data_IF_107029775368
#
_entry.id   IF_107029775368
#
_cell.length_a   1.000
_cell.length_b   1.000
_cell.length_c   1.000
_cell.angle_alpha   90.00
_cell.angle_beta   90.00
_cell.angle_gamma   90.00
#
_symmetry.space_group_name_H-M   'P 1'
#
loop_
_entity.id
_entity.type
_entity.pdbx_description
1 polymer ?
#
# COMPACT_ATOMS: atom_id res chain seq x y z
N UNK A 1 12.27 0.18 7.48
CA UNK A 1 11.79 1.25 6.73
C UNK A 1 13.30 2.50 7.77
N UNK A 2 12.95 2.69 8.38
CA UNK A 2 13.46 3.86 9.12
C UNK A 2 15.17 3.78 8.72
N UNK A 3 16.00 3.37 8.75
CA UNK A 3 17.32 2.60 8.09
C UNK A 3 17.27 2.94 6.77
N UNK A 4 16.50 2.40 5.81
CA UNK A 4 16.07 2.97 4.60
C UNK A 4 15.95 4.00 4.17
N UNK A 5 15.07 4.55 5.08
CA UNK A 5 14.91 6.29 4.74
C UNK A 5 16.38 6.96 5.02
N UNK A 6 16.69 6.52 6.12
CA UNK A 6 18.21 7.49 6.62
C UNK A 6 19.38 7.12 5.37
N UNK A 7 19.05 5.94 4.71
CA UNK A 7 20.23 5.71 3.62
C UNK A 7 19.45 7.05 2.66
N UNK A 8 18.76 7.63 2.02
CA UNK A 8 18.57 8.21 1.07
C UNK A 8 18.18 9.74 1.54
N UNK A 9 19.75 10.48 1.28
CA UNK A 9 19.74 11.78 0.92
C UNK A 9 19.64 12.97 0.50
N UNK A 10 19.09 12.54 -1.00
CA UNK A 10 18.69 13.28 -1.60
C UNK A 10 17.24 12.12 -2.72
N UNK A 11 16.09 12.79 -2.52
CA UNK A 11 14.98 12.31 -3.20
C UNK A 11 13.90 12.85 -2.93
N UNK A 12 13.06 13.34 -3.92
CA UNK A 12 11.75 14.51 -3.92
C UNK A 12 10.82 13.43 -3.42
N UNK A 13 10.61 12.28 -4.05
CA UNK A 13 9.33 10.95 -3.66
C UNK A 13 10.21 9.64 -3.12
N UNK A 14 9.45 9.49 -1.95
CA UNK A 14 10.07 8.10 -1.45
C UNK A 14 8.65 7.23 -2.29
N UNK A 15 9.10 5.82 -2.39
CA UNK A 15 8.05 4.79 -2.23
C UNK A 15 8.27 3.72 -1.76
N UNK A 16 7.61 3.23 -0.29
CA UNK A 16 8.13 1.94 0.37
C UNK A 16 6.89 1.07 -0.30
N UNK A 17 7.74 0.05 -0.92
CA UNK A 17 7.24 -1.21 -1.68
C UNK A 17 7.35 -2.76 -0.32
N UNK A 18 6.38 -3.23 -0.36
CA UNK A 18 6.43 -4.88 0.24
C UNK A 18 6.71 -5.89 -0.66
N UNK A 19 8.23 -6.33 -0.69
CA UNK A 19 8.72 -7.43 -0.82
C UNK A 19 8.00 -8.85 -1.21
N UNK A 20 7.07 -8.72 -0.47
CA UNK A 20 5.96 -9.30 -0.58
C UNK A 20 4.82 -9.58 -1.80
N UNK A 21 5.41 -8.82 -2.60
CA UNK A 21 4.15 -8.46 -3.76
C UNK A 21 5.19 -8.04 -5.16
N UNK A 22 5.84 -9.46 -5.38
CA UNK A 22 6.93 -9.05 -6.43
C UNK A 22 6.12 -9.19 -7.84
N UNK A 23 4.75 -9.85 -8.21
CA UNK A 23 4.08 -9.24 -9.34
C UNK A 23 3.22 -7.75 -9.73
N UNK A 24 4.01 -6.93 -8.88
CA UNK A 24 2.81 -5.13 -8.52
C UNK A 24 3.23 -5.06 -10.02
N UNK A 25 2.59 -4.50 -11.01
CA UNK A 25 2.16 -4.08 -12.55
C UNK A 25 3.24 -2.31 -12.40
N UNK A 26 4.16 -2.34 -13.36
CA UNK A 26 4.83 -1.06 -13.78
C UNK A 26 4.07 -0.04 -13.78
N UNK A 27 2.68 -0.26 -13.93
CA UNK A 27 1.61 0.98 -14.45
C UNK A 27 1.50 1.75 -13.23
N UNK A 28 0.83 0.31 -12.65
CA UNK A 28 0.63 0.80 -11.27
C UNK A 28 1.20 1.77 -10.38
N UNK A 29 2.82 1.59 -10.25
CA UNK A 29 4.03 2.64 -10.16
C UNK A 29 4.09 4.04 -10.64
N UNK A 30 3.56 3.71 -11.95
CA UNK A 30 3.71 5.10 -12.69
C UNK A 30 2.87 5.76 -12.78
N UNK A 31 1.47 5.74 -11.94
CA UNK A 31 0.18 5.77 -11.52
C UNK A 31 0.76 6.91 -10.03
N UNK A 32 1.02 6.04 -8.90
CA UNK A 32 1.42 6.56 -8.06
C UNK A 32 2.60 8.50 -8.22
N UNK A 33 3.29 7.49 -8.97
CA UNK A 33 4.37 8.59 -9.16
C UNK A 33 3.98 9.80 -9.86
N UNK A 34 2.76 9.97 -10.74
CA UNK A 34 2.07 10.49 -11.64
C UNK A 34 1.23 11.62 -10.70
N UNK A 35 0.68 10.37 -9.63
CA UNK A 35 -0.10 11.62 -8.78
C UNK A 35 0.74 12.89 -7.67
N UNK A 36 1.80 11.79 -7.53
CA UNK A 36 2.69 12.50 -6.50
C UNK A 36 3.19 14.19 -7.09
N UNK A 37 3.57 13.80 -8.43
CA UNK A 37 4.08 15.18 -9.29
C UNK A 37 2.74 16.05 -9.69
N UNK A 38 1.47 15.50 -9.37
CA UNK A 38 0.55 16.87 -9.03
C UNK A 38 0.98 17.92 -7.80
N UNK A 39 1.23 17.55 -7.14
CA UNK A 39 2.04 17.80 -5.57
C UNK A 39 1.17 17.34 -4.51
N UNK A 40 0.82 16.25 -4.51
CA UNK A 40 0.38 15.56 -3.20
C UNK A 40 1.41 15.06 -2.64
N UNK A 41 1.37 14.96 -1.22
CA UNK A 41 2.02 14.59 -0.30
C UNK A 41 2.41 13.43 0.11
N UNK A 42 1.39 12.26 -0.17
CA UNK A 42 0.92 10.67 0.01
C UNK A 42 -0.25 10.19 -1.06
N UNK A 43 0.37 9.12 -1.74
CA UNK A 43 -0.89 8.24 -2.63
C UNK A 43 -0.71 7.17 -2.27
N UNK A 44 -1.63 6.21 -2.33
CA UNK A 44 -1.34 5.07 -2.10
C UNK A 44 -2.31 4.09 -3.39
N UNK A 45 -1.92 2.77 -3.76
CA UNK A 45 -2.98 1.79 -4.32
C UNK A 45 -3.84 1.43 -3.59
N UNK A 46 -4.81 1.41 -3.43
CA UNK A 46 -5.95 -0.17 -3.31
C UNK A 46 -7.21 -0.46 -3.85
N UNK A 47 -7.51 -1.73 -3.84
CA UNK A 47 -8.46 -2.36 -4.51
C UNK A 47 -9.60 -1.98 -4.30
N UNK A 48 -10.63 -2.32 -4.97
CA UNK A 48 -12.47 -2.56 -4.17
C UNK A 48 -12.09 -4.01 -3.31
N UNK A 49 -12.79 -3.77 -1.79
CA UNK A 49 -13.14 -5.16 -0.94
C UNK A 49 -14.36 -6.11 -1.61
N UNK A 50 -13.71 -7.16 -2.04
CA UNK A 50 -14.74 -8.10 -2.55
C UNK A 50 -15.44 -8.88 -1.55
N UNK A 51 -15.23 -9.19 -0.39
CA UNK A 51 -15.68 -9.50 0.79
C UNK A 51 -16.60 -9.16 1.69
N UNK A 52 -17.65 -9.20 2.38
CA UNK A 52 -18.36 -8.51 3.44
C UNK A 52 -17.64 -8.11 4.75
N UNK A 53 -16.90 -6.98 5.13
CA UNK A 53 -16.26 -6.76 6.57
C UNK A 53 -17.15 -7.13 7.18
N UNK A 54 -16.80 -7.05 8.70
CA UNK A 54 -17.63 -7.24 9.82
C UNK A 54 -16.69 -6.77 10.78
N UNK A 55 -17.16 -6.20 11.64
CA UNK A 55 -16.34 -5.35 12.69
C UNK A 55 -16.57 -6.57 13.81
N UNK A 56 -15.71 -6.93 14.71
CA UNK A 56 -15.89 -7.90 15.66
C UNK A 56 -14.84 -7.43 16.80
N UNK A 57 -15.55 -7.80 17.99
CA UNK A 57 -14.64 -7.47 19.24
C UNK A 57 -13.93 -8.34 20.11
N UNK A 58 -13.84 -8.33 20.99
CA UNK A 58 -12.18 -9.17 22.00
C UNK A 58 -12.96 -10.64 22.27
N UNK A 59 -14.68 -10.52 22.11
CA UNK A 59 -15.19 -11.99 22.36
C UNK A 59 -15.32 -12.97 21.25
N UNK A 60 -15.23 -11.86 20.26
CA UNK A 60 -15.49 -12.89 18.49
C UNK A 60 -17.00 -12.72 18.29
N UNK A 61 -17.56 -11.09 18.52
CA UNK A 61 -19.04 -11.44 18.68
C UNK A 61 -19.02 -9.54 17.55
N UNK A 62 -19.84 -9.52 16.46
CA UNK A 62 -19.92 -9.21 15.18
C UNK A 62 -20.64 -7.79 15.60
N UNK A 63 -19.85 -7.16 15.98
CA UNK A 63 -20.87 -5.18 16.27
C UNK A 63 -21.02 -4.49 15.32
N UNK A 64 -20.22 -4.88 14.21
CA UNK A 64 -20.95 -3.65 12.91
C UNK A 64 -21.23 -4.55 11.80
N UNK A 65 -21.11 -4.22 10.48
CA UNK A 65 -20.77 -4.40 9.06
C UNK A 65 -20.42 -2.64 8.47
N UNK A 66 -19.21 -2.40 8.49
CA UNK A 66 -19.13 -0.94 7.81
C UNK A 66 -19.39 -1.11 6.29
N UNK A 67 -19.90 0.55 5.55
CA UNK A 67 -20.45 0.34 4.36
C UNK A 67 -19.06 0.04 3.51
N UNK A 68 -19.38 -1.04 2.69
CA UNK A 68 -18.45 -1.81 1.51
C UNK A 68 -17.90 -0.62 0.37
N UNK A 69 -19.12 -0.26 0.27
CA UNK A 69 -18.75 1.06 -0.95
C UNK A 69 -17.62 2.00 -0.45
N UNK A 70 -17.14 2.62 0.67
CA UNK A 70 -15.96 3.55 1.33
C UNK A 70 -15.14 2.43 1.38
N UNK A 71 -14.95 1.56 1.36
CA UNK A 71 -13.93 0.55 1.91
C UNK A 71 -12.94 0.24 0.48
N UNK A 72 -11.59 0.25 0.80
CA UNK A 72 -10.39 -0.26 0.21
C UNK A 72 -9.56 -1.68 0.95
N UNK A 73 -9.27 -2.03 -0.12
CA UNK A 73 -7.88 -2.44 0.50
C UNK A 73 -6.54 -2.32 -0.30
N UNK A 74 -5.75 -1.75 0.86
CA UNK A 74 -4.96 -1.35 0.48
C UNK A 74 -3.80 -2.00 -0.08
N UNK A 75 -2.67 -1.43 -0.94
CA UNK A 75 -1.77 -2.02 -1.81
C UNK A 75 -0.29 -1.24 -1.76
N UNK A 76 0.84 -1.55 -2.07
CA UNK A 76 2.00 -1.22 -1.97
C UNK A 76 2.63 -1.39 -3.45
N UNK A 77 3.64 -0.70 -3.70
CA UNK A 77 4.23 0.77 -3.22
C UNK A 77 3.06 1.91 -2.73
N UNK A 78 3.41 2.21 -1.52
CA UNK A 78 2.70 3.86 -0.76
C UNK A 78 3.97 4.59 -1.29
N UNK A 79 3.74 5.91 -1.96
CA UNK A 79 4.27 6.91 -2.39
C UNK A 79 3.95 8.15 -1.73
N UNK A 80 5.55 8.86 -1.57
CA UNK A 80 4.94 9.82 -0.34
C UNK A 80 5.96 10.94 -0.78
N UNK A 81 5.96 12.53 -0.98
CA UNK A 81 6.85 13.62 -0.87
C UNK A 81 8.23 13.25 0.37
N UNK A 82 8.85 13.21 -0.15
CA UNK A 82 9.97 12.85 0.98
C UNK A 82 10.26 13.38 2.30
N UNK A 83 9.52 14.53 1.94
CA UNK A 83 9.69 15.77 3.42
C UNK A 83 8.65 15.31 4.18
N UNK A 84 6.98 14.99 3.77
CA UNK A 84 6.25 14.18 4.18
C UNK A 84 6.43 13.25 4.97
N UNK A 85 7.11 12.56 4.24
CA UNK A 85 7.21 11.00 5.12
C UNK A 85 8.39 10.97 6.32
N UNK A 86 9.00 12.16 6.14
CA UNK A 86 10.50 12.24 7.10
C UNK A 86 9.83 13.03 8.24
N UNK A 87 8.62 13.86 8.18
CA UNK A 87 7.98 14.64 9.37
C UNK A 87 7.03 13.22 9.71
N UNK A 88 6.44 12.52 9.01
CA UNK A 88 5.57 11.40 10.04
C UNK A 88 6.45 10.59 10.63
N UNK A 89 7.65 10.32 10.21
CA UNK A 89 8.60 9.67 11.41
C UNK A 89 8.84 10.31 12.34
N UNK A 90 9.11 11.34 12.02
CA UNK A 90 9.77 12.25 13.05
C UNK A 90 8.58 12.44 14.62
N UNK A 91 8.00 12.65 13.87
CA UNK A 91 6.37 12.37 14.61
C UNK A 91 6.07 10.83 15.35
N UNK A 92 6.29 9.89 14.76
CA UNK A 92 6.03 9.05 14.64
C UNK A 92 6.79 8.12 15.86
N UNK A 93 6.31 7.67 17.33
CA UNK A 93 6.93 7.15 17.97
C UNK A 93 7.80 5.47 17.57
N UNK A 94 7.73 4.76 18.28
CA UNK A 94 8.13 3.16 17.63
C UNK A 94 7.50 2.25 16.92
N UNK A 95 6.02 2.69 16.90
CA UNK A 95 4.91 1.80 16.68
C UNK A 95 4.53 2.58 15.26
N UNK A 96 4.94 1.53 14.63
CA UNK A 96 4.55 1.99 13.03
C UNK A 96 3.77 0.79 12.25
N UNK A 97 2.65 0.47 12.01
CA UNK A 97 1.83 -0.73 11.13
C UNK A 97 1.96 -0.39 9.58
N UNK A 98 1.67 0.49 9.39
CA UNK A 98 1.39 1.29 7.98
C UNK A 98 1.92 2.78 7.96
N UNK A 99 2.94 3.25 6.29
CA UNK A 99 3.35 4.04 6.24
C UNK A 99 2.11 5.21 6.00
N UNK A 100 1.28 4.84 5.51
CA UNK A 100 0.42 6.31 5.07
C UNK A 100 -0.43 6.31 6.66
N UNK A 101 -0.92 5.29 7.05
CA UNK A 101 -1.17 6.24 8.45
C UNK A 101 -0.39 7.25 9.32
N UNK A 102 0.96 6.76 9.55
CA UNK A 102 1.35 8.11 10.14
C UNK A 102 1.53 9.24 9.28
N UNK A 103 1.18 9.27 7.77
CA UNK A 103 0.96 10.24 7.35
C UNK A 103 -0.27 11.33 7.59
N UNK A 104 -1.74 10.07 8.13
CA UNK A 104 -2.57 10.88 8.49
C UNK A 104 -2.68 11.24 9.88
N UNK A 105 -1.72 10.90 10.31
CA UNK A 105 -1.23 11.16 12.13
C UNK A 105 -0.90 12.75 11.95
N UNK A 106 -0.28 12.82 11.39
CA UNK A 106 0.44 14.49 10.77
C UNK A 106 -0.36 15.18 10.10
N UNK A 107 -1.66 14.80 10.12
CA UNK A 107 -2.67 16.14 9.88
C UNK A 107 -2.71 15.52 7.94
N UNK A 108 -2.20 14.93 7.29
CA UNK A 108 -1.66 14.99 5.66
C UNK A 108 -2.77 14.36 5.08
N UNK A 109 -2.91 14.68 3.96
CA UNK A 109 -4.50 13.93 3.35
C UNK A 109 -3.62 12.83 2.23
N UNK A 110 -4.15 11.87 2.65
CA UNK A 110 -3.40 10.36 1.52
C UNK A 110 -4.60 10.48 0.83
N UNK A 111 -3.84 10.59 -0.06
CA UNK A 111 -4.75 10.03 -2.26
C UNK A 111 -4.70 8.63 -2.08
N UNK A 112 -6.03 8.27 -2.68
CA UNK A 112 -5.79 6.32 -3.29
C UNK A 112 -5.69 6.77 -4.49
N UNK A 113 -4.86 5.68 -5.46
CA UNK A 113 -5.38 5.55 -6.43
C UNK A 113 -5.83 4.25 -7.16
N UNK A 114 -6.15 3.70 -8.22
CA UNK A 114 -6.65 2.63 -8.63
C UNK A 114 -5.15 1.32 -8.45
N UNK A 115 -5.48 0.32 -7.73
CA UNK A 115 -4.31 -0.58 -7.38
C UNK A 115 -4.83 -1.80 -8.41
N UNK A 116 -4.08 -2.74 -8.52
CA UNK A 116 -4.14 -4.08 -8.85
C UNK A 116 -3.93 -5.82 -8.50
N UNK A 117 -4.82 -5.99 -8.78
CA UNK A 117 -5.08 -7.92 -8.18
C UNK A 117 -3.75 -8.48 -8.14
N UNK A 118 -2.85 -8.05 -9.30
CA UNK A 118 -1.25 -8.69 -9.38
C UNK A 118 -0.65 -8.22 -8.59
N UNK A 119 -0.74 -6.72 -7.55
CA UNK A 119 0.02 -6.54 -6.54
C UNK A 119 -0.61 -7.10 -5.41
N UNK A 120 -0.92 -8.70 -5.21
CA UNK A 120 -1.48 -9.04 -3.76
C UNK A 120 -0.12 -9.96 -3.32
N UNK A 121 -0.12 -10.09 -2.39
CA UNK A 121 1.07 -9.54 -1.22
C UNK A 121 0.87 -11.61 -1.11
N UNK A 122 1.95 -12.14 -1.33
CA UNK A 122 2.23 -13.12 -1.31
C UNK A 122 2.39 -13.54 0.65
N UNK A 123 1.74 -14.19 1.25
CA UNK A 123 1.10 -14.51 2.45
C UNK A 123 1.22 -16.04 2.61
N UNK A 124 0.50 -16.80 1.74
CA UNK A 124 0.36 -18.35 2.12
C UNK A 124 0.69 -18.91 1.30
N UNK A 125 0.92 -20.36 1.30
CA UNK A 125 0.87 -21.20 0.29
C UNK A 125 0.19 -21.10 -0.91
N UNK A 126 -1.33 -20.99 -0.91
CA UNK A 126 -2.12 -20.62 -1.77
C UNK A 126 -1.74 -19.27 -2.71
N UNK A 127 -1.52 -18.49 -2.76
CA UNK A 127 -0.34 -17.06 -2.66
C UNK A 127 0.62 -17.47 -3.67
N UNK A 128 1.53 -18.23 -3.05
CA UNK A 128 2.92 -18.69 -3.80
C UNK A 128 1.96 -19.59 -5.27
N UNK A 129 1.22 -20.46 -5.04
CA UNK A 129 0.80 -21.48 -6.23
C UNK A 129 0.27 -20.32 -6.92
N UNK A 130 -0.42 -19.50 -6.91
CA UNK A 130 -1.24 -18.52 -7.64
C UNK A 130 -0.17 -17.66 -8.67
N UNK A 131 1.05 -17.15 -7.71
CA UNK A 131 1.85 -15.88 -8.48
C UNK A 131 3.07 -17.04 -9.16
N UNK A 132 2.95 -18.54 -9.18
CA UNK A 132 4.13 -19.40 -10.00
C UNK A 132 2.51 -19.55 -11.25
N UNK A 133 1.73 -19.43 -11.20
CA UNK A 133 0.41 -20.18 -12.42
C UNK A 133 0.49 -18.31 -13.37
N UNK A 134 0.94 -17.34 -12.63
CA UNK A 134 0.47 -16.16 -13.16
C UNK A 134 2.17 -16.23 -14.28
N UNK A 135 2.98 -16.41 -13.97
CA UNK A 135 4.30 -15.87 -13.93
C UNK A 135 4.18 -17.20 -15.23
N UNK A 136 3.92 -18.74 -14.83
CA UNK A 136 4.07 -19.76 -16.30
C UNK A 136 3.36 -19.10 -17.18
N UNK A 137 2.45 -18.34 -17.02
CA UNK A 137 0.79 -18.26 -18.01
C UNK A 137 1.85 -17.34 -19.16
N UNK A 138 2.38 -16.36 -18.52
CA UNK A 138 3.08 -14.59 -19.08
C UNK A 138 4.03 -15.54 -20.05
N UNK A 139 4.78 -16.39 -19.48
CA UNK A 139 5.74 -16.93 -20.61
C UNK A 139 5.33 -17.88 -21.65
N UNK A 140 4.45 -17.87 -21.21
CA UNK A 140 3.75 -19.22 -22.75
C UNK A 140 3.52 -18.71 -24.15
N UNK A 141 3.52 -16.90 -24.10
CA UNK A 141 2.37 -16.07 -25.10
C UNK A 141 3.76 -15.29 -25.71
N UNK A 142 5.26 -16.13 -25.89
CA UNK A 142 6.09 -15.49 -26.73
C UNK A 142 6.01 -16.20 -28.10
#
# INVERSE_FOLDING_TARGET
MRAGLAAVDAADWILVHDAARPLTPPDMIARIVAELRTGRGAVIPAVAVTDTIKSIDVHGDVIGTPDRAGLRAVQTPQGFAADVLRRAYAAAGDIATDDAALVEQIGESVHVVEGDRLAFKITTTLDMTLAEAILSATEGVQ
#
